data_IF_405265851035
#
_entry.id   IF_405265851035
#
_cell.length_a   1.000
_cell.length_b   1.000
_cell.length_c   1.000
_cell.angle_alpha   90.00
_cell.angle_beta   90.00
_cell.angle_gamma   90.00
#
_symmetry.space_group_name_H-M   'P 1'
#
loop_
_entity.id
_entity.type
_entity.pdbx_description
1 polymer ?
#
# COMPACT_ATOMS: atom_id res chain seq x y z
N UNK A 1 0.68 12.40 -10.83
CA UNK A 1 0.01 10.72 -11.10
C UNK A 1 -1.22 10.57 -10.25
N UNK A 2 -1.70 9.62 -11.43
CA UNK A 2 -3.42 9.24 -11.18
C UNK A 2 -3.38 8.06 -9.91
N UNK A 3 -5.05 7.82 -9.31
CA UNK A 3 -4.49 6.49 -9.10
C UNK A 3 -4.21 5.20 -9.67
N UNK A 4 -4.45 5.31 -10.75
CA UNK A 4 -3.94 3.92 -10.51
C UNK A 4 -2.30 3.85 -11.10
N UNK A 5 -1.63 4.93 -11.44
CA UNK A 5 0.08 4.89 -11.53
C UNK A 5 -0.23 5.00 -9.82
N UNK A 6 -0.40 5.59 -8.88
CA UNK A 6 0.36 5.47 -7.56
C UNK A 6 0.01 4.25 -7.19
N UNK A 7 -1.11 3.55 -7.35
CA UNK A 7 -1.48 2.32 -6.82
C UNK A 7 -0.04 1.86 -7.49
N UNK A 8 0.09 1.36 -8.90
CA UNK A 8 1.38 0.60 -9.43
C UNK A 8 2.60 1.33 -8.82
N UNK A 9 2.62 2.45 -8.54
CA UNK A 9 3.72 2.53 -7.90
C UNK A 9 4.07 1.99 -6.18
N UNK A 10 3.32 1.84 -5.35
CA UNK A 10 2.79 1.33 -3.93
C UNK A 10 3.24 -0.05 -4.26
N UNK A 11 3.13 -0.69 -5.54
CA UNK A 11 2.84 -2.50 -5.62
C UNK A 11 4.39 -2.67 -5.98
N UNK A 12 5.10 -1.74 -6.95
CA UNK A 12 6.74 -1.93 -6.75
C UNK A 12 7.22 -1.61 -5.28
N UNK A 13 7.07 -0.68 -4.90
CA UNK A 13 7.85 -0.21 -3.59
C UNK A 13 7.35 -1.74 -2.86
N UNK A 14 6.24 -2.26 -2.53
CA UNK A 14 6.32 -3.48 -1.25
C UNK A 14 6.65 -4.76 -2.28
N UNK A 15 6.53 -5.29 -3.60
CA UNK A 15 7.63 -6.09 -3.55
C UNK A 15 8.86 -5.70 -3.65
N UNK A 16 9.40 -4.44 -3.68
CA UNK A 16 10.56 -4.12 -3.73
C UNK A 16 10.92 -4.82 -2.18
N UNK A 17 10.23 -4.41 -1.36
CA UNK A 17 10.64 -4.50 0.19
C UNK A 17 10.41 -5.97 0.16
N UNK A 18 9.90 -6.52 -0.29
CA UNK A 18 9.03 -8.09 -0.20
C UNK A 18 10.60 -8.90 -0.65
N UNK A 19 11.26 -8.43 -1.76
CA UNK A 19 12.49 -9.28 -2.40
C UNK A 19 13.54 -9.24 -0.98
N UNK A 20 13.62 -8.35 -0.02
CA UNK A 20 14.54 -8.36 0.42
C UNK A 20 14.02 -8.69 1.93
N UNK A 21 13.05 -9.25 1.80
CA UNK A 21 12.42 -9.10 3.30
C UNK A 21 11.08 -10.89 3.19
N UNK A 22 12.31 -11.75 2.86
CA UNK A 22 11.22 -12.54 2.16
C UNK A 22 10.14 -13.23 3.23
N UNK A 23 10.61 -13.02 4.78
CA UNK A 23 9.97 -13.96 5.98
C UNK A 23 8.71 -12.98 6.46
N UNK A 24 8.85 -11.50 5.96
CA UNK A 24 7.41 -10.62 6.55
C UNK A 24 6.11 -11.14 6.01
N UNK A 25 5.34 -12.07 6.69
CA UNK A 25 4.05 -13.01 6.36
C UNK A 25 3.12 -11.86 6.45
N UNK A 26 3.01 -10.90 7.34
CA UNK A 26 2.33 -10.05 7.41
C UNK A 26 1.89 -8.80 6.16
N UNK A 27 3.24 -8.30 5.68
CA UNK A 27 3.14 -7.65 4.47
C UNK A 27 3.03 -8.35 3.29
N UNK A 28 3.02 -9.69 3.12
CA UNK A 28 2.96 -10.27 2.04
C UNK A 28 1.54 -11.20 1.80
N UNK A 29 1.05 -11.12 3.27
CA UNK A 29 -0.63 -11.07 3.44
C UNK A 29 -1.34 -9.75 2.39
N UNK A 30 -0.83 -8.52 3.29
CA UNK A 30 -1.94 -7.07 2.62
C UNK A 30 -1.25 -7.33 1.18
N UNK A 31 -0.07 -7.48 0.73
CA UNK A 31 0.28 -7.08 -0.38
C UNK A 31 -0.94 -7.86 -1.46
N UNK A 32 -0.64 -9.46 -1.11
CA UNK A 32 -1.94 -10.39 -1.82
C UNK A 32 -3.14 -9.79 -1.46
N UNK A 33 -3.94 -8.46 -0.88
CA UNK A 33 -4.87 -9.08 -0.34
C UNK A 33 -5.43 -7.35 -1.72
N UNK A 34 -4.55 -6.72 -2.06
CA UNK A 34 -4.31 -5.49 -2.62
C UNK A 34 -3.90 -5.81 -4.17
N UNK A 35 -3.47 -6.74 -4.25
CA UNK A 35 -2.88 -6.64 -5.80
C UNK A 35 -4.19 -7.15 -6.53
N UNK A 36 -4.10 -6.24 -7.85
CA UNK A 36 -5.29 -6.77 -8.35
C UNK A 36 -4.71 -7.43 -9.95
N UNK A 37 -3.26 -7.86 -9.84
CA UNK A 37 -2.84 -8.18 -11.20
C UNK A 37 -2.85 -10.12 -10.81
N UNK A 38 -3.08 -10.36 -9.70
CA UNK A 38 -3.08 -11.97 -9.29
C UNK A 38 -4.22 -12.67 -9.93
N UNK A 39 -5.37 -11.49 -10.66
CA UNK A 39 -6.79 -12.75 -10.96
C UNK A 39 -6.88 -11.59 -12.70
N UNK A 40 -7.38 -12.75 -13.44
CA UNK A 40 -7.99 -12.33 -14.54
C UNK A 40 -9.01 -11.27 -14.84
N UNK A 41 -9.53 -10.99 -13.92
CA UNK A 41 -10.66 -9.91 -13.91
C UNK A 41 -9.57 -8.29 -13.64
N UNK A 42 -8.61 -8.59 -12.95
CA UNK A 42 -8.00 -7.20 -12.35
C UNK A 42 -9.03 -6.48 -10.67
N UNK A 43 -9.55 -7.55 -9.96
CA UNK A 43 -9.85 -6.76 -8.64
C UNK A 43 -9.43 -7.56 -7.70
N UNK A 44 -8.89 -6.47 -6.80
CA UNK A 44 -8.55 -6.92 -5.63
C UNK A 44 -8.69 -8.31 -5.23
N UNK A 45 -7.80 -9.30 -4.33
CA UNK A 45 -8.22 -9.96 -3.95
C UNK A 45 -8.98 -9.88 -2.45
N UNK A 46 -9.28 -9.11 -1.70
CA UNK A 46 -9.54 -8.42 -0.76
C UNK A 46 -10.00 -7.01 -0.74
N UNK A 47 -11.42 -6.57 -1.15
CA UNK A 47 -11.78 -5.12 -1.74
C UNK A 47 -11.97 -5.01 -0.71
N UNK A 48 -11.82 -4.76 0.87
CA UNK A 48 -12.09 -4.02 1.87
C UNK A 48 -10.73 -3.61 2.37
N UNK A 49 -9.88 -4.54 2.11
CA UNK A 49 -8.14 -4.08 2.01
C UNK A 49 -7.73 -2.68 1.55
N UNK A 50 -8.12 -3.29 -0.11
CA UNK A 50 -8.21 -2.07 -0.80
C UNK A 50 -8.69 -0.60 -0.79
N UNK A 51 -9.97 -0.71 -0.31
CA UNK A 51 -10.67 0.51 -0.20
C UNK A 51 -9.98 1.05 1.14
N UNK A 52 -9.42 0.52 1.86
CA UNK A 52 -8.91 0.90 3.04
C UNK A 52 -7.71 1.70 2.79
N UNK A 53 -6.78 1.21 1.11
CA UNK A 53 -5.47 1.92 1.33
C UNK A 53 -6.23 3.05 0.51
N UNK A 54 -7.38 2.83 -0.63
CA UNK A 54 -7.79 3.98 -1.58
C UNK A 54 -8.30 5.06 -0.11
N UNK A 55 -9.06 4.70 0.81
CA UNK A 55 -9.58 5.90 1.92
C UNK A 55 -8.26 6.64 2.30
N UNK A 56 -7.14 5.84 2.49
CA UNK A 56 -5.82 6.40 3.21
C UNK A 56 -5.52 7.36 2.19
N UNK A 57 -4.97 7.13 0.85
CA UNK A 57 -4.05 7.54 -0.16
C UNK A 57 -4.99 9.49 -0.61
N UNK A 58 -6.51 9.45 -0.53
CA UNK A 58 -7.48 10.13 -0.67
C UNK A 58 -7.17 11.46 0.15
N UNK A 59 -6.79 10.80 1.22
CA UNK A 59 -6.40 12.37 2.33
C UNK A 59 -5.24 13.22 1.61
N UNK A 60 -4.14 12.80 0.36
CA UNK A 60 -3.19 13.35 0.02
C UNK A 60 -3.08 14.05 -1.04
N UNK A 61 -4.16 13.18 -2.10
CA UNK A 61 -4.40 14.16 -3.36
C UNK A 61 -4.71 15.62 -3.38
N UNK A 62 -3.55 16.04 -4.25
CA UNK A 62 -4.14 17.32 -4.95
C UNK A 62 -5.25 17.76 -5.34
N UNK A 63 -5.57 19.25 -5.38
CA UNK A 63 -7.04 19.91 -6.25
C UNK A 63 -7.26 19.35 -7.40
N UNK A 64 -6.38 18.80 -7.97
CA UNK A 64 -6.26 18.02 -9.54
C UNK A 64 -6.26 16.75 -9.47
N UNK A 65 -6.84 15.92 -8.22
CA UNK A 65 -7.44 14.71 -8.29
C UNK A 65 -5.94 13.72 -8.57
N UNK A 66 -4.60 14.62 -8.63
CA UNK A 66 -3.06 13.41 -8.39
C UNK A 66 -2.57 13.48 -7.50
N UNK A 67 -1.74 12.81 -7.61
CA UNK A 67 -0.51 12.09 -6.56
C UNK A 67 0.91 12.38 -6.57
N UNK A 68 1.62 12.90 -6.37
CA UNK A 68 2.86 12.84 -5.81
C UNK A 68 3.64 12.08 -5.22
N UNK A 69 4.53 11.84 -5.33
CA UNK A 69 5.60 10.69 -4.34
C UNK A 69 5.52 10.66 -3.00
N UNK A 70 5.95 11.94 -2.40
CA UNK A 70 5.47 12.41 -1.20
C UNK A 70 4.05 11.82 -0.87
N UNK A 71 3.27 12.11 -1.00
CA UNK A 71 1.76 12.10 -0.76
C UNK A 71 1.25 10.63 -1.12
N UNK A 72 1.71 10.01 -1.63
CA UNK A 72 1.60 8.37 -2.14
C UNK A 72 2.37 7.48 -1.27
N UNK A 73 3.87 8.17 -0.39
CA UNK A 73 4.33 7.11 1.01
C UNK A 73 3.61 7.45 2.08
N UNK A 74 3.19 9.55 2.27
CA UNK A 74 2.09 9.22 3.23
C UNK A 74 0.82 8.43 3.45
N UNK A 75 0.05 8.42 2.45
CA UNK A 75 -0.86 7.47 2.08
C UNK A 75 -0.45 5.94 2.13
N UNK A 76 0.16 5.82 2.00
CA UNK A 76 0.65 4.45 1.76
C UNK A 76 1.15 3.97 3.80
N UNK A 77 1.55 5.01 4.35
CA UNK A 77 2.33 4.65 5.96
C UNK A 77 1.10 4.33 6.70
N UNK A 78 0.18 5.75 6.40
CA UNK A 78 -1.09 5.51 7.31
C UNK A 78 -2.04 4.79 7.21
N UNK A 79 -1.91 3.86 5.80
CA UNK A 79 -2.36 2.53 5.49
C UNK A 79 -1.59 1.11 6.43
N UNK A 80 -0.31 1.14 6.21
CA UNK A 80 0.24 0.50 6.96
C UNK A 80 0.14 0.61 8.85
N UNK A 81 0.09 1.56 9.27
CA UNK A 81 -0.07 2.26 10.74
C UNK A 81 -1.37 1.22 10.83
N UNK A 82 -2.48 1.78 10.04
CA UNK A 82 -3.79 1.77 10.70
C UNK A 82 -4.18 -0.18 10.66
N UNK A 83 -3.52 -0.77 9.90
CA UNK A 83 -3.55 -2.16 9.98
C UNK A 83 -3.12 -2.73 11.44
N UNK A 84 -1.85 -2.04 11.33
CA UNK A 84 -0.57 -2.23 12.72
C UNK A 84 -1.14 -2.19 14.04
N UNK A 85 -2.61 -0.98 14.02
CA UNK A 85 -2.97 -0.75 14.78
C UNK A 85 -4.49 -1.40 15.35
N UNK A 86 -5.09 -1.70 14.54
CA UNK A 86 -6.38 -1.91 14.41
C UNK A 86 -6.32 -3.89 14.31
N UNK A 87 -5.38 -4.54 13.25
CA UNK A 87 -5.60 -5.68 13.40
C UNK A 87 -4.25 -6.46 14.02
N UNK A 88 -3.33 -6.14 14.36
CA UNK A 88 -2.22 -6.48 15.14
C UNK A 88 -1.37 -6.71 13.92
N UNK A 89 -1.10 -6.62 12.86
CA UNK A 89 -0.34 -6.67 12.10
C UNK A 89 1.38 -6.55 12.31
N UNK A 90 2.19 -6.94 12.39
CA UNK A 90 3.75 -6.89 12.25
C UNK A 90 4.34 -5.82 11.43
N UNK A 91 3.96 -4.63 10.93
CA UNK A 91 4.75 -3.68 10.15
C UNK A 91 5.73 -2.67 10.16
N UNK A 92 6.62 -2.67 11.50
CA UNK A 92 6.94 -1.97 11.75
C UNK A 92 8.84 -1.93 10.74
N UNK A 93 8.74 -2.76 10.17
CA UNK A 93 10.00 -2.50 9.42
C UNK A 93 9.56 -2.12 8.19
N UNK A 94 8.24 -2.44 7.76
CA UNK A 94 8.06 -1.81 6.16
C UNK A 94 7.95 -0.17 6.11
N UNK A 95 6.95 -0.11 8.01
CA UNK A 95 7.02 1.63 7.44
C UNK A 95 7.85 1.97 8.07
N UNK A 96 9.18 1.75 8.56
CA UNK A 96 10.56 2.12 8.55
C UNK A 96 11.22 2.22 6.96
N UNK A 97 10.84 1.50 6.23
CA UNK A 97 11.65 1.28 5.13
C UNK A 97 10.58 2.48 4.03
N UNK A 98 9.48 2.68 4.36
CA UNK A 98 8.87 3.86 3.29
C UNK A 98 9.29 4.90 3.86
N UNK A 99 9.68 5.17 5.46
CA UNK A 99 9.85 6.17 5.75
C UNK A 99 11.38 7.06 5.25
N UNK A 100 12.22 6.14 4.64
CA UNK A 100 13.36 6.73 4.48
C UNK A 100 13.56 7.01 2.76
N UNK A 101 12.49 6.72 2.20
CA UNK A 101 12.26 7.39 0.89
C UNK A 101 12.13 8.63 0.81
#
# INVERSE_FOLDING_TARGET
MTFNEAYGYIIKILESYIEQNINDDSLISILSDIDCDVWNDKEPNDPATFDDLRTQLEKYKNEKDLYSENEILLGLRDFLILYKENYGYNLDNCINYISRK
#
